data_IF_974354927947
#
_entry.id   IF_974354927947
#
_cell.length_a   1.000
_cell.length_b   1.000
_cell.length_c   1.000
_cell.angle_alpha   90.00
_cell.angle_beta   90.00
_cell.angle_gamma   90.00
#
_symmetry.space_group_name_H-M   'P 1'
#
loop_
_entity.id
_entity.type
_entity.pdbx_description
1 polymer ?
#
# COMPACT_ATOMS: atom_id res chain seq x y z
N UNK A 1 -43.05 -68.28 -23.06
CA UNK A 1 -43.89 -67.12 -23.30
C UNK A 1 -44.03 -66.77 -22.23
N UNK A 2 -43.06 -65.50 -21.89
CA UNK A 2 -43.10 -64.04 -21.25
C UNK A 2 -41.95 -63.31 -21.38
N UNK A 3 -42.37 -62.12 -21.20
CA UNK A 3 -41.17 -60.83 -21.24
C UNK A 3 -41.17 -60.81 -22.99
N UNK A 4 -40.71 -59.62 -23.14
CA UNK A 4 -41.20 -58.13 -22.73
C UNK A 4 -41.22 -57.38 -23.71
N UNK A 5 -41.94 -56.34 -24.63
CA UNK A 5 -41.58 -55.42 -25.37
C UNK A 5 -41.59 -53.67 -24.93
N UNK A 6 -41.02 -53.07 -24.80
CA UNK A 6 -40.79 -51.66 -23.94
C UNK A 6 -41.73 -50.76 -24.93
N UNK A 7 -42.35 -49.67 -24.63
CA UNK A 7 -42.85 -48.62 -25.10
C UNK A 7 -42.26 -47.09 -25.25
N UNK A 8 -42.00 -46.43 -25.95
CA UNK A 8 -41.25 -45.48 -25.63
C UNK A 8 -41.76 -44.69 -25.24
N UNK A 9 -40.90 -43.54 -24.04
CA UNK A 9 -41.05 -42.72 -23.46
C UNK A 9 -41.04 -40.99 -24.59
N UNK A 10 -41.41 -41.08 -24.92
CA UNK A 10 -42.07 -38.95 -24.32
C UNK A 10 -40.85 -38.00 -24.86
N UNK A 11 -41.39 -37.35 -25.98
CA UNK A 11 -40.81 -36.07 -27.03
C UNK A 11 -40.63 -35.08 -25.96
N UNK A 12 -38.76 -34.82 -25.67
CA UNK A 12 -38.38 -33.31 -24.76
C UNK A 12 -38.30 -32.47 -26.22
N UNK A 13 -39.20 -31.62 -26.65
CA UNK A 13 -39.15 -30.16 -27.09
C UNK A 13 -39.09 -29.18 -26.23
N UNK A 14 -38.17 -28.92 -25.55
CA UNK A 14 -38.13 -27.58 -24.82
C UNK A 14 -37.29 -26.36 -25.80
N UNK A 15 -37.94 -25.71 -26.13
CA UNK A 15 -37.42 -24.12 -26.97
C UNK A 15 -36.70 -23.64 -26.00
N UNK A 16 -34.97 -23.66 -26.46
CA UNK A 16 -34.64 -21.89 -25.66
C UNK A 16 -34.80 -21.02 -25.93
N UNK A 17 -35.86 -20.32 -25.21
CA UNK A 17 -35.97 -19.15 -25.24
C UNK A 17 -34.75 -18.17 -25.03
N UNK A 18 -34.69 -17.39 -26.24
CA UNK A 18 -33.29 -16.21 -25.92
C UNK A 18 -34.00 -15.33 -24.85
N UNK A 19 -33.34 -14.92 -24.01
CA UNK A 19 -33.27 -13.60 -22.97
C UNK A 19 -31.44 -12.77 -23.43
N UNK A 20 -32.27 -11.94 -23.93
CA UNK A 20 -31.03 -11.22 -24.53
C UNK A 20 -31.30 -9.92 -23.88
N UNK A 21 -30.49 -10.17 -22.45
CA UNK A 21 -30.27 -9.16 -21.16
C UNK A 21 -29.30 -8.52 -21.77
N UNK A 22 -29.72 -6.91 -22.46
CA UNK A 22 -28.66 -5.68 -22.82
C UNK A 22 -29.13 -5.12 -21.72
N UNK A 23 -27.94 -5.32 -20.64
CA UNK A 23 -27.81 -4.68 -19.45
C UNK A 23 -27.18 -3.44 -19.78
N UNK A 24 -27.60 -2.41 -19.94
CA UNK A 24 -27.18 -0.64 -19.97
C UNK A 24 -25.54 -1.04 -18.77
N UNK A 25 -24.59 -1.24 -19.28
CA UNK A 25 -22.83 -0.28 -18.67
C UNK A 25 -23.56 1.17 -18.10
N UNK A 26 -24.12 1.56 -17.14
CA UNK A 26 -24.08 2.93 -16.59
C UNK A 26 -22.62 3.33 -16.28
N UNK A 27 -22.02 3.94 -17.32
CA UNK A 27 -20.51 4.72 -16.87
C UNK A 27 -20.59 5.74 -16.31
N UNK A 28 -20.63 5.23 -14.78
CA UNK A 28 -20.37 6.49 -13.69
C UNK A 28 -19.41 7.55 -14.21
N UNK A 29 -19.12 8.43 -14.33
CA UNK A 29 -17.65 8.74 -13.99
C UNK A 29 -17.10 8.76 -13.25
N UNK A 30 -15.67 8.18 -13.23
CA UNK A 30 -14.97 7.96 -12.34
C UNK A 30 -13.77 9.58 -11.63
N UNK A 31 -14.82 9.84 -10.65
CA UNK A 31 -14.60 11.29 -9.87
C UNK A 31 -12.81 11.14 -9.68
N UNK A 32 -12.14 11.40 -10.68
CA UNK A 32 -10.78 12.08 -10.16
C UNK A 32 -10.80 12.98 -9.22
N UNK A 33 -10.22 12.48 -7.98
CA UNK A 33 -9.90 13.50 -6.79
C UNK A 33 -8.74 14.51 -7.01
N UNK A 34 -9.04 15.72 -6.97
CA UNK A 34 -8.26 16.77 -7.08
C UNK A 34 -6.83 16.40 -7.62
N UNK A 35 -6.17 16.84 -8.59
CA UNK A 35 -4.53 16.21 -8.18
C UNK A 35 -4.26 17.40 -7.27
N UNK A 36 -3.99 16.47 -6.38
CA UNK A 36 -2.84 17.17 -5.19
C UNK A 36 -1.67 16.90 -6.06
N UNK A 37 -0.97 18.05 -5.66
CA UNK A 37 0.49 18.50 -6.26
C UNK A 37 1.54 17.30 -5.78
N UNK A 38 2.13 16.37 -6.62
CA UNK A 38 3.18 16.06 -6.09
C UNK A 38 3.64 16.45 -4.64
N UNK A 39 3.76 15.57 -3.40
CA UNK A 39 4.37 16.46 -2.06
C UNK A 39 6.08 16.89 -2.18
N UNK A 40 6.23 17.81 -1.78
CA UNK A 40 7.78 18.47 -1.92
C UNK A 40 8.61 17.61 -1.32
N UNK A 41 9.50 16.87 -2.24
CA UNK A 41 10.12 16.17 -1.50
C UNK A 41 11.40 16.53 -0.76
N UNK A 42 12.04 15.86 -0.05
CA UNK A 42 13.31 16.51 1.23
C UNK A 42 14.40 15.82 0.54
N UNK A 43 15.40 16.74 0.24
CA UNK A 43 16.81 16.64 -0.79
C UNK A 43 17.39 15.04 0.65
N UNK A 44 17.91 14.51 -0.45
CA UNK A 44 18.53 13.41 0.80
C UNK A 44 19.78 13.87 1.85
N UNK A 45 20.22 15.04 1.38
CA UNK A 45 21.60 15.93 1.47
C UNK A 45 21.05 16.39 2.94
N UNK A 46 20.11 16.67 2.62
CA UNK A 46 19.19 17.72 3.87
C UNK A 46 18.73 16.75 5.34
N UNK A 47 18.63 15.45 4.91
CA UNK A 47 18.04 14.42 5.94
C UNK A 47 18.96 14.07 6.99
N UNK A 48 19.09 14.37 8.25
CA UNK A 48 20.09 13.82 9.63
C UNK A 48 19.26 13.04 10.28
N UNK A 49 20.01 12.26 11.02
CA UNK A 49 20.01 11.53 12.19
C UNK A 49 18.72 12.41 13.54
N UNK A 50 17.95 11.99 14.03
CA UNK A 50 17.44 12.68 15.13
C UNK A 50 16.39 13.50 14.68
N UNK A 51 16.15 13.59 13.46
CA UNK A 51 14.74 14.43 12.98
C UNK A 51 13.86 13.54 12.90
N UNK A 52 12.28 14.27 13.85
CA UNK A 52 11.02 13.80 13.52
C UNK A 52 10.13 13.96 12.49
N UNK A 53 9.77 12.85 12.43
CA UNK A 53 9.20 13.05 10.82
C UNK A 53 7.41 12.49 11.75
N UNK A 54 6.65 11.97 10.64
CA UNK A 54 5.12 11.59 10.80
C UNK A 54 5.04 11.00 9.59
N UNK A 55 4.69 9.80 9.40
CA UNK A 55 4.19 8.30 8.10
C UNK A 55 3.07 8.23 8.23
N UNK A 56 2.57 7.57 7.28
CA UNK A 56 0.96 7.05 7.00
C UNK A 56 0.74 6.23 6.98
N UNK A 57 0.36 4.80 7.59
CA UNK A 57 -0.05 3.69 7.08
C UNK A 57 -1.53 3.55 7.18
N UNK A 58 -1.94 2.23 6.89
CA UNK A 58 -3.56 2.00 6.75
C UNK A 58 -3.17 0.90 7.90
N UNK A 59 -3.90 0.97 8.97
CA UNK A 59 -4.01 -0.30 10.10
C UNK A 59 -5.68 -1.23 10.29
N UNK A 60 -6.67 -0.53 9.36
CA UNK A 60 -7.56 -0.81 9.60
C UNK A 60 -8.78 -0.01 8.31
N UNK A 61 -9.04 -1.10 7.35
CA UNK A 61 -10.17 -0.37 5.96
C UNK A 61 -9.00 0.67 5.30
N UNK A 62 -9.36 1.39 5.18
CA UNK A 62 -8.68 2.26 3.87
C UNK A 62 -8.51 3.40 4.24
N UNK A 63 -8.48 4.13 5.25
CA UNK A 63 -8.19 5.63 6.10
C UNK A 63 -6.20 5.31 6.68
N UNK A 64 -5.70 6.11 6.16
CA UNK A 64 -4.44 6.49 6.63
C UNK A 64 -4.55 7.45 7.82
N UNK A 65 -3.44 6.62 9.03
CA UNK A 65 -3.38 6.91 10.06
C UNK A 65 -1.88 7.02 10.47
N UNK A 66 -1.41 8.22 11.00
CA UNK A 66 -0.29 9.00 11.31
C UNK A 66 0.77 7.54 12.58
N UNK A 67 1.82 7.26 12.16
CA UNK A 67 2.63 7.23 12.90
C UNK A 67 4.15 8.01 13.22
N UNK A 68 4.86 7.93 14.35
CA UNK A 68 6.08 8.77 14.64
C UNK A 68 7.00 8.20 14.22
N UNK A 69 7.76 9.01 13.72
CA UNK A 69 9.02 8.32 12.68
C UNK A 69 10.42 8.94 13.10
N UNK A 70 11.08 8.52 13.71
CA UNK A 70 12.87 8.93 14.53
C UNK A 70 14.00 9.09 13.12
N UNK A 71 14.04 9.73 12.84
CA UNK A 71 15.24 9.48 11.53
C UNK A 71 16.57 8.72 12.14
N UNK A 72 17.00 8.18 11.93
CA UNK A 72 18.44 7.00 12.49
C UNK A 72 19.61 7.60 12.02
N UNK A 73 19.03 7.37 10.68
CA UNK A 73 20.49 8.29 9.87
C UNK A 73 20.13 7.83 8.49
N UNK A 74 21.30 8.50 7.24
CA UNK A 74 21.32 7.95 6.01
C UNK A 74 22.10 6.91 5.53
N UNK A 75 22.46 5.84 4.64
CA UNK A 75 23.36 4.54 4.56
C UNK A 75 23.42 4.72 3.22
N UNK A 76 24.35 5.72 2.61
CA UNK A 76 24.96 5.48 1.08
C UNK A 76 25.12 4.36 0.82
N UNK A 77 24.47 4.35 -0.34
CA UNK A 77 24.93 2.83 -1.12
C UNK A 77 23.96 2.10 -0.82
N UNK A 78 23.72 1.61 -0.03
CA UNK A 78 22.91 0.95 0.93
C UNK A 78 21.83 -0.33 0.30
N UNK A 79 20.96 0.56 -0.53
CA UNK A 79 20.20 -0.53 -1.33
C UNK A 79 21.13 -0.64 -2.57
N UNK A 80 21.53 -0.24 -3.55
CA UNK A 80 22.01 0.16 -4.53
C UNK A 80 22.88 0.94 -4.66
N UNK A 81 23.97 1.05 -5.66
CA UNK A 81 24.80 2.09 -6.43
C UNK A 81 23.84 2.90 -6.73
N UNK A 82 24.25 4.58 -5.75
CA UNK A 82 23.56 5.60 -6.35
C UNK A 82 22.32 5.67 -6.06
N UNK A 83 21.93 4.66 -4.59
CA UNK A 83 20.75 3.95 -3.63
C UNK A 83 21.10 4.32 -2.17
N UNK A 84 20.52 5.61 -1.74
CA UNK A 84 20.49 5.56 -0.45
C UNK A 84 19.60 4.94 0.23
N UNK A 85 19.69 4.26 1.54
CA UNK A 85 18.70 3.84 2.31
C UNK A 85 18.94 4.90 3.59
N UNK A 86 17.64 5.06 4.07
CA UNK A 86 17.28 5.99 5.15
C UNK A 86 16.91 4.95 6.08
N UNK A 87 17.47 5.04 7.39
CA UNK A 87 16.99 4.35 8.72
C UNK A 87 16.02 5.41 9.71
N UNK A 88 14.84 4.69 10.11
CA UNK A 88 13.69 5.21 11.33
C UNK A 88 13.58 4.12 11.89
N UNK A 89 13.18 4.60 13.29
CA UNK A 89 12.66 4.49 14.09
C UNK A 89 10.65 4.58 14.40
N UNK A 90 9.95 3.64 14.57
CA UNK A 90 8.70 4.36 13.86
C UNK A 90 7.65 3.65 15.21
N UNK A 91 6.73 4.42 15.63
CA UNK A 91 5.99 4.38 16.82
C UNK A 91 4.21 4.94 16.52
N UNK A 92 3.35 3.95 16.97
CA UNK A 92 2.21 4.31 16.78
C UNK A 92 1.18 3.11 17.96
N UNK A 93 0.07 3.53 18.51
CA UNK A 93 -0.97 2.30 19.25
C UNK A 93 -0.69 1.27 18.43
N UNK A 94 -1.63 1.65 16.96
CA UNK A 94 -1.08 -0.05 15.94
C UNK A 94 0.33 -0.61 16.36
N UNK A 95 0.92 -0.03 15.72
CA UNK A 95 2.76 -0.37 15.65
C UNK A 95 2.89 -1.20 16.85
N UNK A 96 2.68 -0.24 17.99
CA UNK A 96 3.25 -0.72 19.62
C UNK A 96 2.07 -1.79 19.98
N UNK A 97 1.33 -2.50 19.45
CA UNK A 97 0.60 -3.29 19.88
C UNK A 97 0.89 -4.38 19.49
N UNK A 98 1.56 -4.24 18.35
CA UNK A 98 1.81 -5.60 17.19
C UNK A 98 3.44 -5.92 17.66
N UNK A 99 4.05 -4.83 18.38
CA UNK A 99 5.38 -5.13 18.75
C UNK A 99 6.16 -4.62 17.62
N UNK A 100 6.04 -3.96 16.60
CA UNK A 100 6.78 -3.57 15.36
C UNK A 100 6.11 -3.66 14.13
N UNK A 101 6.47 -3.50 13.19
CA UNK A 101 6.27 -3.18 11.66
C UNK A 101 5.75 -4.51 10.83
N UNK A 102 4.79 -4.49 10.46
CA UNK A 102 4.09 -5.77 9.69
C UNK A 102 4.05 -5.82 8.30
N UNK A 103 4.24 -6.69 7.47
CA UNK A 103 4.31 -7.12 6.70
C UNK A 103 2.73 -6.21 5.44
N UNK A 104 2.86 -5.17 4.90
CA UNK A 104 1.81 -4.36 4.05
C UNK A 104 2.33 -3.23 4.56
N UNK A 105 3.04 -2.42 5.43
CA UNK A 105 3.27 -1.34 6.21
C UNK A 105 4.16 -0.85 4.69
N UNK A 106 4.97 -1.37 3.34
CA UNK A 106 5.83 -1.61 2.37
C UNK A 106 4.93 -0.03 1.90
N UNK A 107 5.73 0.74 1.29
CA UNK A 107 4.77 2.28 0.46
C UNK A 107 4.59 2.98 1.25
N UNK A 108 4.58 2.84 3.01
CA UNK A 108 3.81 3.76 4.10
C UNK A 108 5.02 5.34 3.76
N UNK A 109 4.10 6.35 3.47
CA UNK A 109 5.29 7.77 2.82
C UNK A 109 5.61 8.02 4.89
N UNK A 110 6.70 8.94 4.61
CA UNK A 110 7.12 9.18 5.85
C UNK A 110 7.53 11.11 5.17
N UNK A 111 6.92 11.84 6.08
CA UNK A 111 7.12 13.37 6.15
C UNK A 111 8.42 13.79 6.98
N UNK A 112 9.00 15.18 6.90
CA UNK A 112 9.33 15.82 7.92
C UNK A 112 9.00 17.22 7.39
N UNK A 113 8.71 17.98 8.39
CA UNK A 113 8.65 19.39 8.50
C UNK A 113 10.01 20.26 8.05
N UNK A 114 10.00 20.95 7.50
CA UNK A 114 11.27 21.52 7.71
C UNK A 114 10.63 23.24 6.70
N UNK A 115 11.21 24.43 7.26
CA UNK A 115 10.40 25.97 7.03
C UNK A 115 9.03 25.85 6.82
N UNK A 116 8.01 25.19 7.68
CA UNK A 116 6.90 24.80 8.10
C UNK A 116 6.11 24.51 6.28
N UNK A 117 6.97 23.96 5.52
CA UNK A 117 6.55 22.64 4.51
C UNK A 117 6.64 20.68 5.30
N UNK A 118 5.66 20.53 4.80
CA UNK A 118 5.99 18.82 4.91
C UNK A 118 6.11 18.76 3.79
N UNK A 119 7.85 17.78 4.30
CA UNK A 119 8.53 17.42 2.86
C UNK A 119 8.80 16.06 2.57
N UNK A 120 8.29 15.08 1.78
CA UNK A 120 8.76 13.87 1.55
C UNK A 120 10.22 13.09 2.01
N UNK A 121 10.15 12.52 2.84
CA UNK A 121 11.85 12.12 2.64
C UNK A 121 11.87 10.55 2.76
N UNK A 122 11.08 9.95 2.59
CA UNK A 122 10.80 8.11 1.75
C UNK A 122 9.71 7.31 2.04
N UNK A 123 9.37 6.33 2.11
CA UNK A 123 8.61 5.32 2.03
C UNK A 123 9.08 3.82 2.55
N UNK A 124 8.12 3.59 3.20
CA UNK A 124 8.90 2.29 4.02
C UNK A 124 9.15 0.96 3.28
N UNK A 125 10.29 0.63 2.69
CA UNK A 125 10.39 -0.25 1.66
C UNK A 125 11.13 -1.48 2.68
N UNK A 126 12.15 -1.52 3.56
CA UNK A 126 12.92 -2.52 4.46
C UNK A 126 12.31 -2.81 5.94
N UNK A 127 12.32 -4.22 6.52
CA UNK A 127 12.28 -3.99 7.86
C UNK A 127 14.04 -5.02 7.96
N UNK A 128 14.85 -4.82 9.13
CA UNK A 128 15.63 -5.58 9.40
C UNK A 128 15.72 -6.69 9.92
N UNK A 129 14.87 -7.22 10.33
CA UNK A 129 14.57 -8.46 11.41
C UNK A 129 13.23 -9.43 10.90
N UNK A 130 13.76 -10.73 11.32
CA UNK A 130 12.02 -11.39 10.86
C UNK A 130 11.16 -12.10 11.72
N UNK A 131 11.59 -11.23 13.06
CA UNK A 131 10.24 -10.59 13.63
C UNK A 131 9.82 -9.07 14.10
N UNK A 132 9.31 -8.81 15.03
CA UNK A 132 8.47 -7.82 15.36
C UNK A 132 10.38 -6.34 15.33
N UNK A 133 9.85 -5.34 14.54
CA UNK A 133 11.18 -4.40 14.64
C UNK A 133 10.31 -3.08 14.47
N UNK A 134 10.72 -1.74 15.67
CA UNK A 134 10.07 -0.43 15.41
C UNK A 134 11.25 -0.16 14.12
N UNK A 135 12.34 -0.81 14.16
CA UNK A 135 13.30 0.17 13.14
C UNK A 135 13.52 -0.34 11.58
N UNK A 136 12.99 0.35 10.29
CA UNK A 136 12.49 0.72 9.29
C UNK A 136 13.59 1.28 7.87
N UNK A 137 13.80 0.52 7.18
CA UNK A 137 14.62 1.13 6.16
C UNK A 137 13.84 1.64 5.14
N UNK A 138 13.59 3.13 4.63
CA UNK A 138 12.55 3.79 3.56
C UNK A 138 13.49 4.26 2.45
N UNK A 139 13.37 3.96 1.49
CA UNK A 139 13.66 4.41 -0.28
C UNK A 139 13.55 6.08 0.13
N UNK A 140 14.70 6.80 -0.37
CA UNK A 140 14.79 8.06 -0.10
C UNK A 140 13.13 8.37 -1.52
N UNK A 141 12.49 9.62 -0.93
CA UNK A 141 11.78 10.65 -1.95
C UNK A 141 12.11 10.69 -3.14
N UNK A 142 13.68 11.53 -3.32
CA UNK A 142 14.14 11.52 -4.04
C UNK A 142 14.51 10.43 -5.31
N UNK A 143 14.53 9.39 -4.63
CA UNK A 143 14.66 8.63 -5.66
C UNK A 143 13.31 7.49 -6.71
N UNK A 144 12.60 8.37 -5.90
CA UNK A 144 11.22 8.19 -6.44
C UNK A 144 10.51 9.29 -7.60
N UNK A 145 10.77 10.26 -7.47
CA UNK A 145 10.51 11.18 -8.69
C UNK A 145 10.90 11.00 -10.56
#
# INVERSE_FOLDING_TARGET
MSTLRAGPPKRFAALFTGVALVGALAITPANSAPTTDCPTVMPVADVVAGMNGTGYTVSKGNTPQPFDAEILGVYPDAILPGRDLIMAEVHSTAIDKVGGVWFGMSGSPVYVTDGGTEKLVGAVAFGFSFGPSHVIGLTAGEDME
#
